data_IF_531004870409
#
_entry.id   IF_531004870409
#
_cell.length_a   1.000
_cell.length_b   1.000
_cell.length_c   1.000
_cell.angle_alpha   90.00
_cell.angle_beta   90.00
_cell.angle_gamma   90.00
#
_symmetry.space_group_name_H-M   'P 1'
#
loop_
_entity.id
_entity.type
_entity.pdbx_description
1 polymer ?
#
# COMPACT_ATOMS: atom_id res chain seq x y z
N UNK A 1 -17.50 48.58 -19.26
CA UNK A 1 -16.68 48.75 -17.89
C UNK A 1 -16.72 47.25 -17.87
N UNK A 2 -15.77 46.52 -17.81
CA UNK A 2 -15.98 45.19 -17.59
C UNK A 2 -15.85 44.04 -18.06
N UNK A 3 -14.56 44.20 -19.46
CA UNK A 3 -14.21 42.50 -19.67
C UNK A 3 -13.34 42.11 -18.85
N UNK A 4 -13.70 41.13 -18.58
CA UNK A 4 -12.61 39.94 -18.11
C UNK A 4 -12.53 39.12 -18.95
N UNK A 5 -11.81 38.58 -20.03
CA UNK A 5 -11.52 37.50 -20.97
C UNK A 5 -10.46 36.67 -19.80
N UNK A 6 -10.65 35.58 -19.39
CA UNK A 6 -9.98 34.30 -19.28
C UNK A 6 -9.32 33.74 -20.07
N UNK A 7 -8.86 33.20 -20.45
CA UNK A 7 -8.49 32.45 -21.34
C UNK A 7 -8.61 31.17 -21.18
N UNK A 8 -9.78 30.30 -21.20
CA UNK A 8 -9.97 28.64 -20.79
C UNK A 8 -9.41 27.85 -21.67
N UNK A 9 -8.05 27.78 -21.92
CA UNK A 9 -6.85 27.08 -22.51
C UNK A 9 -8.02 25.46 -21.91
N UNK A 10 -8.87 24.89 -22.21
CA UNK A 10 -9.08 23.75 -22.15
C UNK A 10 -8.22 22.35 -22.91
N UNK A 11 -7.44 22.10 -22.20
CA UNK A 11 -5.63 21.58 -22.93
C UNK A 11 -6.48 19.84 -22.72
N UNK A 12 -6.92 19.73 -24.66
CA UNK A 12 -7.76 18.47 -24.82
C UNK A 12 -6.91 17.27 -24.52
N UNK A 13 -6.84 16.70 -23.02
CA UNK A 13 -6.05 15.53 -23.12
C UNK A 13 -6.72 14.30 -23.85
N UNK A 14 -5.99 13.65 -24.77
CA UNK A 14 -6.03 12.56 -25.70
C UNK A 14 -6.16 12.04 -24.79
N UNK A 15 -7.93 11.04 -24.42
CA UNK A 15 -7.43 9.77 -24.03
C UNK A 15 -6.78 8.66 -24.11
N UNK A 16 -5.92 8.28 -25.45
CA UNK A 16 -5.27 7.03 -25.50
C UNK A 16 -4.15 7.45 -24.25
N UNK A 17 -3.59 8.69 -24.42
CA UNK A 17 -2.89 9.16 -23.74
C UNK A 17 -2.43 8.21 -22.31
N UNK A 18 -3.78 8.97 -21.57
CA UNK A 18 -3.87 8.80 -20.18
C UNK A 18 -4.11 6.84 -20.43
N UNK A 19 -4.54 6.04 -21.09
CA UNK A 19 -5.04 4.82 -21.22
C UNK A 19 -3.71 3.97 -21.59
N UNK A 20 -2.94 4.89 -22.34
CA UNK A 20 -1.18 4.27 -22.83
C UNK A 20 -0.42 4.41 -21.49
N UNK A 21 -0.70 5.67 -20.58
CA UNK A 21 0.27 5.53 -19.40
C UNK A 21 -0.44 4.26 -17.80
N UNK A 22 -1.51 4.38 -18.18
CA UNK A 22 -2.93 3.39 -17.18
C UNK A 22 -2.13 1.89 -17.51
N UNK A 23 -1.83 1.64 -18.77
CA UNK A 23 -1.18 -0.27 -19.14
C UNK A 23 0.10 0.33 -18.74
N UNK A 24 0.87 1.11 -18.99
CA UNK A 24 2.44 1.67 -18.62
C UNK A 24 2.11 0.73 -17.20
N UNK A 25 1.80 1.68 -16.00
CA UNK A 25 1.81 1.79 -14.79
C UNK A 25 1.13 0.56 -14.37
N UNK A 26 0.35 -0.13 -15.12
CA UNK A 26 -0.27 -1.55 -14.21
C UNK A 26 0.85 -2.70 -14.71
N UNK A 27 1.48 -2.13 -16.02
CA UNK A 27 2.61 -3.32 -16.18
C UNK A 27 3.23 -3.54 -15.24
N UNK A 28 4.18 -2.16 -15.03
CA UNK A 28 4.97 -1.98 -14.29
C UNK A 28 5.06 -2.34 -12.50
N UNK A 29 3.44 -2.08 -11.99
CA UNK A 29 3.10 -2.60 -10.69
C UNK A 29 3.34 -4.06 -10.78
N UNK A 30 2.67 -4.96 -11.98
CA UNK A 30 2.47 -6.28 -11.77
C UNK A 30 4.41 -6.90 -12.18
N UNK A 31 5.16 -6.10 -13.00
CA UNK A 31 6.90 -6.68 -12.69
C UNK A 31 7.48 -6.36 -11.40
N UNK A 32 7.27 -4.99 -11.13
CA UNK A 32 8.58 -4.28 -10.05
C UNK A 32 8.85 -5.18 -9.35
N UNK A 33 8.31 -5.95 -8.43
CA UNK A 33 8.61 -6.86 -7.33
C UNK A 33 9.44 -8.57 -7.79
N UNK A 34 9.63 -8.43 -8.91
CA UNK A 34 9.90 -9.72 -9.87
C UNK A 34 10.96 -9.31 -10.68
N UNK A 35 11.20 -7.98 -11.24
CA UNK A 35 12.06 -7.49 -12.75
C UNK A 35 13.06 -6.39 -11.80
N UNK A 36 14.35 -7.62 -11.75
CA UNK A 36 15.30 -6.37 -11.45
C UNK A 36 15.89 -5.53 -12.08
N UNK A 37 16.02 -5.69 -13.29
CA UNK A 37 16.66 -4.41 -13.93
C UNK A 37 15.39 -3.32 -13.90
N UNK A 38 13.63 -3.56 -13.83
CA UNK A 38 12.82 -2.86 -13.44
C UNK A 38 13.20 -1.92 -12.19
N UNK A 39 13.93 -2.77 -11.00
CA UNK A 39 14.16 -2.47 -9.56
C UNK A 39 15.04 -1.31 -9.95
N UNK A 40 16.26 -1.61 -10.48
CA UNK A 40 16.81 -0.79 -10.62
C UNK A 40 17.01 0.62 -11.34
N UNK A 41 16.18 0.22 -12.59
CA UNK A 41 15.76 1.75 -12.89
C UNK A 41 14.76 2.55 -12.38
N UNK A 42 13.70 2.17 -11.92
CA UNK A 42 12.58 2.89 -10.86
C UNK A 42 13.21 3.30 -9.74
N UNK A 43 13.78 2.36 -8.54
CA UNK A 43 13.89 2.29 -7.12
C UNK A 43 15.15 3.02 -6.61
N UNK A 44 16.17 3.23 -7.95
CA UNK A 44 17.30 3.62 -8.21
C UNK A 44 18.89 2.86 -7.15
N UNK A 45 19.62 2.49 -7.82
CA UNK A 45 20.53 1.40 -7.04
C UNK A 45 19.94 0.12 -6.48
N UNK A 46 18.83 -0.31 -6.66
CA UNK A 46 18.46 -1.22 -6.26
C UNK A 46 19.25 -2.62 -6.00
N UNK A 47 20.18 -2.82 -6.82
CA UNK A 47 21.07 -3.65 -6.72
C UNK A 47 22.20 -3.44 -5.52
N UNK A 48 22.22 -2.25 -5.14
CA UNK A 48 23.77 -1.49 -3.88
C UNK A 48 22.52 -2.56 -2.80
N UNK A 49 21.14 -2.83 -2.79
CA UNK A 49 20.19 -3.11 -1.49
C UNK A 49 20.75 -4.71 -1.04
N UNK A 50 20.94 -4.81 -0.01
CA UNK A 50 21.57 -6.00 0.56
C UNK A 50 20.32 -7.15 0.77
N UNK A 51 19.11 -6.42 0.63
CA UNK A 51 17.92 -7.04 0.26
C UNK A 51 17.09 -6.42 -0.94
N UNK A 52 16.68 -7.04 -2.29
CA UNK A 52 15.86 -6.67 -2.87
C UNK A 52 14.45 -6.78 -2.37
N UNK A 53 13.61 -5.71 -2.48
CA UNK A 53 12.25 -5.61 -2.10
C UNK A 53 11.00 -6.68 -2.57
N UNK A 54 10.56 -7.65 -1.60
CA UNK A 54 9.79 -8.63 -2.40
C UNK A 54 8.04 -8.82 -2.22
N UNK A 55 7.98 -7.56 -1.96
CA UNK A 55 6.61 -7.04 -1.18
C UNK A 55 6.48 -5.65 -1.55
N UNK A 56 5.44 -4.87 -1.81
CA UNK A 56 4.89 -3.79 -1.68
C UNK A 56 5.04 -3.06 0.13
N UNK A 57 5.01 -3.92 0.83
CA UNK A 57 5.30 -3.56 2.36
C UNK A 57 7.24 -3.24 2.56
N UNK A 58 7.72 -3.50 1.57
CA UNK A 58 9.14 -3.22 1.38
C UNK A 58 9.40 -1.74 1.06
N UNK A 59 8.38 -1.27 0.54
CA UNK A 59 8.49 -0.09 -0.32
C UNK A 59 8.20 1.44 0.47
N UNK A 60 9.16 1.97 0.81
CA UNK A 60 8.64 3.19 1.82
C UNK A 60 8.01 4.33 0.47
N UNK A 61 7.23 5.08 1.03
CA UNK A 61 6.79 6.15 0.43
C UNK A 61 6.35 7.33 1.46
N UNK A 62 6.69 8.49 1.14
CA UNK A 62 6.34 9.72 1.16
C UNK A 62 4.57 10.06 1.69
N UNK A 63 3.84 9.21 0.90
CA UNK A 63 2.61 9.50 0.69
C UNK A 63 2.02 8.74 2.15
N UNK A 64 1.49 9.69 3.37
CA UNK A 64 0.69 9.42 4.12
C UNK A 64 -0.40 8.65 4.86
N UNK A 65 -1.03 9.15 3.81
CA UNK A 65 -2.42 8.03 3.56
C UNK A 65 -2.20 6.00 3.05
N UNK A 66 -0.89 6.17 2.27
CA UNK A 66 -0.44 4.66 2.13
C UNK A 66 0.20 4.13 3.08
N UNK A 67 0.87 4.77 3.87
CA UNK A 67 1.54 4.15 5.14
C UNK A 67 0.83 3.92 6.28
N UNK A 68 -0.46 4.65 6.29
CA UNK A 68 -1.94 4.60 7.34
C UNK A 68 -2.38 3.38 6.84
N UNK A 69 -2.29 3.38 5.94
CA UNK A 69 -3.24 2.03 4.79
C UNK A 69 -2.17 0.91 5.20
N UNK A 70 -0.92 0.54 4.81
CA UNK A 70 -0.05 -0.23 4.90
C UNK A 70 0.24 -1.02 6.79
N UNK A 71 0.01 0.07 7.45
CA UNK A 71 0.12 -0.52 8.82
C UNK A 71 -1.16 -0.45 9.26
N UNK A 72 -2.29 -0.47 9.05
CA UNK A 72 -3.51 -1.34 9.40
C UNK A 72 -3.31 -2.26 8.95
N UNK A 73 -3.32 -2.74 7.05
CA UNK A 73 -3.09 -3.99 6.77
C UNK A 73 -2.20 -4.75 7.93
N UNK A 74 -1.40 -4.69 7.77
CA UNK A 74 0.26 -4.98 8.80
C UNK A 74 -0.54 -5.78 9.86
N UNK A 75 -0.96 -5.05 10.88
CA UNK A 75 -1.65 -5.25 11.95
C UNK A 75 -2.35 -6.34 11.57
N UNK A 76 -3.58 -6.09 10.75
CA UNK A 76 -4.81 -6.95 11.01
C UNK A 76 -4.03 -8.57 10.03
N UNK A 77 -3.45 -8.40 9.28
CA UNK A 77 -2.72 -9.47 8.49
C UNK A 77 -2.11 -10.47 9.83
N UNK A 78 -1.71 -9.49 10.74
CA UNK A 78 -1.20 -10.33 11.92
C UNK A 78 -2.07 -11.02 12.67
N UNK A 79 -3.48 -9.93 12.80
CA UNK A 79 -4.40 -10.82 13.93
C UNK A 79 -5.55 -11.71 13.56
N UNK A 80 -5.38 -11.94 11.90
CA UNK A 80 -5.97 -12.66 11.24
C UNK A 80 -5.25 -14.14 11.26
N UNK A 81 -3.57 -13.91 11.11
CA UNK A 81 -2.91 -15.41 11.25
C UNK A 81 -3.22 -15.62 13.12
N UNK A 82 -3.14 -14.80 13.77
CA UNK A 82 -3.02 -14.97 14.74
C UNK A 82 -4.69 -16.21 15.43
N UNK A 83 -5.86 -15.89 14.62
CA UNK A 83 -7.11 -16.01 15.25
C UNK A 83 -7.17 -17.49 14.13
N UNK A 84 -6.50 -17.83 12.85
CA UNK A 84 -6.90 -18.68 11.85
C UNK A 84 -5.59 -19.60 12.55
N UNK A 85 -4.62 -19.69 12.72
CA UNK A 85 -3.16 -20.45 12.60
C UNK A 85 -3.06 -21.11 14.19
N UNK A 86 -2.76 -22.14 14.51
CA UNK A 86 -2.29 -23.06 15.81
C UNK A 86 -1.43 -22.00 16.25
N UNK A 87 -1.69 -21.51 17.87
CA UNK A 87 -0.23 -20.85 17.77
C UNK A 87 0.48 -22.10 18.62
N UNK A 88 1.83 -21.46 18.24
CA UNK A 88 2.94 -22.21 18.27
C UNK A 88 3.26 -22.15 20.31
N UNK A 89 2.08 -22.60 21.29
CA UNK A 89 2.79 -22.44 22.75
C UNK A 89 4.17 -22.88 23.09
N UNK A 90 5.09 -22.33 23.05
CA UNK A 90 6.36 -22.71 23.92
C UNK A 90 6.14 -22.99 25.33
N UNK A 91 5.67 -23.83 25.96
CA UNK A 91 5.79 -23.88 27.12
C UNK A 91 7.31 -24.06 27.83
N UNK A 92 8.07 -22.95 28.27
CA UNK A 92 9.29 -22.96 28.85
C UNK A 92 9.78 -21.63 28.87
N UNK A 93 10.24 -20.79 29.97
CA UNK A 93 10.82 -19.64 29.83
C UNK A 93 11.66 -19.08 28.54
N UNK A 94 10.77 -18.00 28.42
CA UNK A 94 11.24 -16.49 27.42
C UNK A 94 10.71 -17.02 26.22
N UNK A 95 10.15 -15.75 25.85
CA UNK A 95 9.74 -15.44 24.17
C UNK A 95 9.78 -16.64 23.21
N UNK A 96 8.52 -16.20 21.95
CA UNK A 96 8.54 -16.55 20.78
C UNK A 96 8.12 -15.70 19.85
N UNK A 97 9.07 -15.97 18.75
CA UNK A 97 8.92 -14.25 18.20
C UNK A 97 8.00 -14.88 16.95
N UNK A 98 7.56 -13.57 16.38
CA UNK A 98 7.22 -13.45 15.03
C UNK A 98 7.40 -11.87 14.64
N UNK A 99 7.46 -11.88 13.15
CA UNK A 99 8.50 -9.94 12.97
C UNK A 99 7.46 -9.46 11.92
N UNK A 100 6.38 -8.92 12.65
CA UNK A 100 5.84 -7.30 11.83
C UNK A 100 6.18 -5.56 12.42
N UNK A 101 6.62 -5.12 11.52
CA UNK A 101 7.21 -3.89 12.08
C UNK A 101 6.68 -3.08 13.26
N UNK A 102 7.15 -3.06 14.81
CA UNK A 102 7.09 -2.97 16.08
C UNK A 102 6.20 -3.29 16.89
N UNK A 103 4.74 -3.80 16.53
CA UNK A 103 4.11 -4.64 17.22
C UNK A 103 4.79 -6.24 17.98
N UNK A 104 5.49 -5.39 19.29
CA UNK A 104 6.35 -6.44 20.40
C UNK A 104 6.63 -7.72 20.13
N UNK A 105 7.59 -7.72 20.54
CA UNK A 105 8.94 -8.96 20.88
C UNK A 105 8.68 -9.39 22.47
N UNK A 106 7.24 -9.64 22.70
CA UNK A 106 6.56 -10.02 23.45
C UNK A 106 5.72 -10.76 23.32
N UNK A 107 5.44 -12.64 23.64
CA UNK A 107 4.24 -13.07 23.42
C UNK A 107 3.14 -12.42 23.53
N UNK A 108 1.91 -13.01 22.88
CA UNK A 108 0.63 -12.58 23.08
C UNK A 108 0.28 -13.51 24.83
N UNK A 109 -0.28 -13.38 25.91
CA UNK A 109 -1.44 -14.13 26.74
C UNK A 109 -1.86 -15.48 25.97
N UNK A 110 -1.78 -16.40 26.35
CA UNK A 110 -2.28 -17.71 25.74
C UNK A 110 -3.67 -17.75 25.84
N UNK A 111 -4.24 -17.02 27.34
CA UNK A 111 -5.61 -16.97 27.70
C UNK A 111 -6.32 -16.03 26.16
N UNK A 112 -5.82 -15.25 26.05
CA UNK A 112 -6.27 -13.89 24.79
C UNK A 112 -5.84 -14.23 23.37
N UNK A 113 -4.69 -15.49 23.35
CA UNK A 113 -5.13 -16.22 22.21
C UNK A 113 -5.92 -17.18 21.63
N UNK A 114 -6.41 -17.99 23.01
CA UNK A 114 -7.19 -19.20 22.79
C UNK A 114 -8.96 -18.77 22.03
N UNK A 115 -9.02 -17.33 23.10
CA UNK A 115 -10.30 -16.47 22.77
C UNK A 115 -10.49 -15.81 21.55
N UNK A 116 -9.58 -15.29 20.97
CA UNK A 116 -9.18 -14.88 19.82
C UNK A 116 -9.51 -15.88 18.49
N UNK A 117 -8.90 -17.03 18.71
CA UNK A 117 -9.16 -18.07 18.16
C UNK A 117 -10.01 -19.03 18.20
N UNK A 118 -11.27 -19.11 19.38
CA UNK A 118 -12.30 -20.03 19.82
C UNK A 118 -13.49 -18.58 18.96
N UNK A 119 -13.53 -17.38 19.28
CA UNK A 119 -14.16 -16.51 18.95
C UNK A 119 -14.60 -16.21 16.77
N UNK A 120 -13.18 -16.67 16.52
CA UNK A 120 -13.28 -16.69 15.21
C UNK A 120 -14.47 -17.91 14.17
N UNK A 121 -14.71 -18.93 15.41
CA UNK A 121 -15.51 -19.76 14.83
C UNK A 121 -16.82 -19.46 15.15
N UNK A 122 -16.98 -18.60 16.51
CA UNK A 122 -18.03 -18.61 16.96
C UNK A 122 -18.64 -17.12 16.27
N UNK A 123 -18.45 -15.71 16.18
CA UNK A 123 -18.46 -14.60 15.60
C UNK A 123 -18.23 -14.40 14.23
N UNK A 124 -19.24 -15.45 13.22
CA UNK A 124 -19.26 -15.36 11.92
C UNK A 124 -19.38 -13.79 11.45
N UNK A 125 -20.46 -13.44 11.96
CA UNK A 125 -20.78 -12.06 11.34
C UNK A 125 -19.51 -10.87 12.00
N UNK A 126 -19.16 -10.98 12.82
CA UNK A 126 -17.94 -10.12 13.19
C UNK A 126 -16.56 -10.80 12.00
N UNK A 127 -16.22 -11.77 12.32
CA UNK A 127 -15.66 -12.27 10.81
C UNK A 127 -16.05 -11.80 9.67
N UNK A 128 -16.86 -11.64 9.07
CA UNK A 128 -17.22 -11.16 8.06
C UNK A 128 -17.09 -9.88 7.28
N UNK A 129 -17.34 -9.07 8.82
CA UNK A 129 -17.05 -7.49 8.44
C UNK A 129 -15.52 -6.97 9.15
N UNK A 130 -14.38 -8.46 9.82
CA UNK A 130 -12.87 -8.16 9.40
C UNK A 130 -12.71 -8.56 7.96
N UNK A 131 -13.13 -9.76 7.65
CA UNK A 131 -12.97 -9.58 5.89
C UNK A 131 -13.23 -8.62 4.76
N UNK A 132 -14.39 -7.86 5.04
CA UNK A 132 -14.66 -6.98 4.40
C UNK A 132 -14.21 -6.13 4.57
N UNK A 133 -13.23 -5.50 6.05
CA UNK A 133 -12.56 -4.41 6.24
C UNK A 133 -10.78 -4.59 5.41
N UNK A 134 -10.55 -5.92 5.78
CA UNK A 134 -9.19 -6.33 5.08
C UNK A 134 -9.00 -6.28 2.87
N UNK A 135 -10.50 -7.08 2.84
CA UNK A 135 -10.28 -6.54 1.17
C UNK A 135 -9.97 -4.86 0.96
N UNK A 136 -11.10 -3.95 1.78
CA UNK A 136 -11.17 -2.73 1.00
C UNK A 136 -9.99 -1.84 1.70
N UNK A 137 -9.20 -2.12 2.62
CA UNK A 137 -8.25 -1.93 2.63
C UNK A 137 -6.88 -2.41 1.90
N UNK A 138 -7.28 -3.87 1.31
CA UNK A 138 -6.27 -4.32 0.57
C UNK A 138 -6.35 -3.34 -0.56
N UNK A 139 -7.93 -3.30 -1.50
CA UNK A 139 -8.19 -2.16 -2.49
C UNK A 139 -7.45 -0.92 -2.88
N UNK A 140 -7.49 -0.35 -0.92
CA UNK A 140 -7.06 0.74 -1.16
C UNK A 140 -5.55 1.14 -1.15
N UNK A 141 -4.77 0.27 -1.16
CA UNK A 141 -3.58 -0.25 -0.92
C UNK A 141 -2.71 -0.78 -2.49
N UNK A 142 -3.93 -0.96 -3.04
CA UNK A 142 -3.32 -1.43 -4.21
C UNK A 142 -3.41 -0.01 -5.25
N UNK A 143 -4.49 0.94 -5.19
CA UNK A 143 -4.40 2.02 -5.88
C UNK A 143 -3.59 2.92 -5.25
N UNK A 144 -3.15 3.21 -4.30
CA UNK A 144 -1.94 3.61 -3.71
C UNK A 144 -0.60 3.33 -4.03
N UNK A 145 -0.75 1.92 -4.46
CA UNK A 145 0.70 1.62 -5.03
C UNK A 145 0.73 1.32 -6.72
N UNK A 146 -0.64 1.86 -7.06
CA UNK A 146 -0.67 2.37 -8.42
C UNK A 146 -0.23 3.63 -8.70
N UNK A 147 -0.70 4.36 -7.70
CA UNK A 147 -0.07 6.00 -7.46
C UNK A 147 1.48 5.92 -6.85
N UNK A 148 1.87 5.47 -6.23
CA UNK A 148 3.45 5.11 -5.57
C UNK A 148 4.48 4.78 -7.16
N UNK A 149 3.77 3.83 -8.23
CA UNK A 149 4.39 3.75 -9.42
C UNK A 149 4.34 4.33 -10.55
N UNK A 150 3.50 5.40 -10.74
CA UNK A 150 3.12 6.39 -11.25
C UNK A 150 4.26 7.63 -10.62
N UNK A 151 4.40 7.90 -9.59
CA UNK A 151 5.40 8.66 -9.41
C UNK A 151 6.85 8.17 -9.33
N UNK A 152 7.27 6.81 -9.19
CA UNK A 152 8.41 6.62 -9.48
C UNK A 152 8.72 6.77 -11.50
N UNK A 153 7.49 6.20 -12.25
CA UNK A 153 8.07 6.48 -13.35
C UNK A 153 8.31 8.11 -13.96
N UNK A 154 7.46 8.79 -13.46
CA UNK A 154 7.92 10.25 -13.41
C UNK A 154 8.77 11.00 -12.95
N UNK A 155 9.41 10.17 -11.88
CA UNK A 155 10.73 11.08 -10.99
C UNK A 155 12.17 9.98 -12.24
N UNK A 156 12.01 8.70 -12.82
CA UNK A 156 12.66 8.06 -13.05
C UNK A 156 13.00 8.68 -14.67
N UNK A 157 11.92 9.42 -15.13
CA UNK A 157 12.35 10.50 -16.30
C UNK A 157 13.62 11.01 -16.00
N UNK A 158 14.27 11.48 -15.35
CA UNK A 158 15.44 12.22 -15.16
C UNK A 158 16.69 11.62 -15.21
N UNK A 159 16.46 10.25 -15.18
CA UNK A 159 17.39 9.49 -14.50
C UNK A 159 17.71 8.30 -16.13
N UNK A 160 17.05 8.48 -16.74
CA UNK A 160 17.08 7.81 -18.28
C UNK A 160 18.38 8.44 -19.18
N UNK A 161 19.21 9.55 -18.33
CA UNK A 161 20.13 10.18 -19.46
C UNK A 161 21.55 9.56 -19.50
N UNK A 162 21.49 8.08 -18.86
CA UNK A 162 22.58 7.29 -19.06
C UNK A 162 22.46 6.23 -19.72
N UNK A 163 23.14 5.55 -20.77
CA UNK A 163 23.37 4.42 -21.55
C UNK A 163 22.59 3.24 -20.96
N UNK A 164 21.30 3.26 -21.29
CA UNK A 164 20.14 2.37 -21.19
C UNK A 164 20.61 0.69 -21.93
N UNK A 165 20.52 -0.12 -21.62
CA UNK A 165 20.47 -1.90 -22.02
C UNK A 165 19.35 -1.52 -23.11
N UNK A 166 19.42 -2.08 -24.36
CA UNK A 166 18.39 -2.42 -25.26
C UNK A 166 17.10 -2.73 -24.93
N UNK A 167 16.89 -3.37 -24.35
CA UNK A 167 15.48 -4.18 -23.60
C UNK A 167 14.97 -2.67 -22.88
N UNK A 168 15.22 -1.91 -22.17
CA UNK A 168 15.09 -0.20 -21.65
C UNK A 168 14.66 0.77 -22.51
N UNK A 169 15.66 0.74 -23.92
CA UNK A 169 15.39 1.73 -24.78
C UNK A 169 13.43 2.00 -25.33
N UNK A 170 13.18 0.60 -25.57
CA UNK A 170 12.17 0.42 -26.07
C UNK A 170 10.68 1.39 -25.25
N UNK A 171 11.22 0.75 -23.96
CA UNK A 171 10.51 1.31 -22.99
C UNK A 171 10.49 2.41 -22.34
N UNK A 172 11.64 3.40 -22.68
CA UNK A 172 11.91 4.39 -22.74
C UNK A 172 11.31 5.08 -23.27
N UNK A 173 10.96 4.74 -24.75
CA UNK A 173 10.34 5.56 -25.96
C UNK A 173 8.51 5.24 -25.94
N UNK A 174 7.90 4.40 -25.08
CA UNK A 174 6.81 3.99 -24.81
C UNK A 174 6.05 4.95 -23.59
N UNK A 175 7.53 5.10 -22.21
CA UNK A 175 7.01 6.15 -21.14
C UNK A 175 6.73 7.32 -21.96
N UNK A 176 7.89 7.95 -22.62
CA UNK A 176 7.96 9.30 -23.27
C UNK A 176 6.96 9.64 -23.95
N UNK A 177 6.51 8.90 -24.43
CA UNK A 177 5.11 9.12 -25.15
C UNK A 177 3.76 9.01 -24.73
N UNK A 178 3.86 8.37 -23.74
CA UNK A 178 2.67 8.42 -22.99
C UNK A 178 2.74 9.09 -21.76
N UNK A 179 3.38 9.61 -21.20
CA UNK A 179 3.80 10.59 -20.36
C UNK A 179 4.24 11.50 -19.87
N UNK A 180 2.31 12.56 -20.47
CA UNK A 180 2.40 14.17 -20.37
C UNK A 180 2.14 14.62 -18.77
N UNK A 181 2.38 15.45 -18.56
CA UNK A 181 2.17 16.29 -16.90
C UNK A 181 0.36 16.58 -16.85
N UNK A 182 -0.40 16.40 -17.98
CA UNK A 182 -1.94 16.20 -18.16
C UNK A 182 -2.37 14.16 -17.87
N UNK A 183 -1.68 13.79 -18.56
CA UNK A 183 -1.87 12.13 -18.68
C UNK A 183 -1.37 11.74 -16.70
N UNK A 184 0.05 12.27 -15.97
CA UNK A 184 -0.04 12.22 -14.92
C UNK A 184 -0.85 12.57 -14.19
N UNK A 185 -1.23 13.86 -14.30
CA UNK A 185 -2.08 14.35 -13.15
C UNK A 185 -3.64 13.90 -13.08
N UNK A 186 -3.99 13.32 -14.31
CA UNK A 186 -5.42 12.99 -14.57
C UNK A 186 -5.43 11.26 -13.68
N UNK A 187 -4.37 10.46 -14.28
CA UNK A 187 -4.02 9.09 -13.41
C UNK A 187 -3.89 9.51 -11.83
N UNK A 188 -2.80 10.27 -11.45
CA UNK A 188 -2.30 10.50 -10.17
C UNK A 188 -3.91 10.94 -9.68
N UNK A 189 -4.50 11.75 -9.75
CA UNK A 189 -5.88 12.15 -8.96
C UNK A 189 -6.95 11.15 -9.57
N UNK A 190 -7.01 10.23 -10.10
CA UNK A 190 -7.88 9.05 -10.48
C UNK A 190 -7.38 7.99 -9.23
N UNK A 191 -6.20 7.39 -9.53
CA UNK A 191 -5.40 6.61 -8.59
C UNK A 191 -5.72 6.79 -6.78
N UNK A 192 -5.60 8.47 -6.85
CA UNK A 192 -5.82 8.96 -4.97
C UNK A 192 -7.42 8.88 -4.74
N UNK A 193 -8.24 9.44 -5.81
CA UNK A 193 -9.71 9.75 -5.05
C UNK A 193 -10.34 8.36 -4.81
N UNK A 194 -9.79 7.28 -5.76
CA UNK A 194 -10.60 6.04 -6.15
C UNK A 194 -9.65 5.15 -4.53
N UNK A 195 -8.61 5.04 -4.45
CA UNK A 195 -7.78 4.84 -2.81
C UNK A 195 -8.69 5.58 -1.88
N UNK A 196 -9.04 6.84 -1.86
CA UNK A 196 -9.55 7.19 -0.64
C UNK A 196 -10.95 7.20 -0.50
N UNK A 197 -11.78 6.55 -1.69
CA UNK A 197 -13.37 6.12 -1.67
C UNK A 197 -13.38 4.78 -0.73
N UNK A 198 -12.42 4.25 -1.02
CA UNK A 198 -11.89 3.11 -0.17
C UNK A 198 -11.94 3.19 1.18
N UNK A 199 -11.18 3.92 1.13
CA UNK A 199 -10.63 4.25 3.24
C UNK A 199 -11.79 4.96 3.65
N UNK A 200 -12.83 5.93 3.25
CA UNK A 200 -14.12 6.12 3.35
C UNK A 200 -15.14 5.36 3.98
N UNK A 201 -15.03 4.22 2.89
CA UNK A 201 -15.90 2.74 3.14
C UNK A 201 -15.26 2.19 4.55
N UNK A 202 -13.82 2.15 4.43
CA UNK A 202 -13.03 1.72 5.93
C UNK A 202 -13.45 2.14 7.06
N UNK A 203 -13.83 3.26 6.90
CA UNK A 203 -14.01 4.45 8.02
C UNK A 203 -15.67 3.22 8.57
N UNK A 204 -16.14 3.01 7.98
CA UNK A 204 -17.27 2.74 8.50
C UNK A 204 -17.53 1.17 9.43
N UNK A 205 -16.80 0.66 8.56
CA UNK A 205 -16.00 -1.01 8.90
C UNK A 205 -15.63 -1.25 10.31
N UNK A 206 -14.32 0.33 10.52
CA UNK A 206 -13.51 0.69 11.59
C UNK A 206 -14.65 0.55 12.36
N UNK A 207 -15.73 1.37 12.46
CA UNK A 207 -16.73 1.79 13.62
C UNK A 207 -17.56 0.62 14.41
N UNK A 208 -18.05 -0.36 13.18
CA UNK A 208 -18.35 -1.65 13.35
C UNK A 208 -17.54 -2.48 14.25
N UNK A 209 -16.18 -2.64 14.07
CA UNK A 209 -14.94 -3.15 14.90
C UNK A 209 -15.18 -2.96 16.06
N UNK A 210 -14.86 -1.59 16.36
CA UNK A 210 -14.52 -1.07 17.22
C UNK A 210 -15.93 -1.12 18.39
N UNK A 211 -17.00 -1.27 17.88
CA UNK A 211 -18.40 -1.46 18.65
C UNK A 211 -18.53 -3.20 19.17
N UNK A 212 -17.66 -3.68 18.67
CA UNK A 212 -17.58 -5.35 18.63
C UNK A 212 -16.56 -5.45 20.02
N UNK A 213 -16.31 -6.28 21.02
CA UNK A 213 -15.47 -6.79 21.70
C UNK A 213 -14.13 -7.48 21.24
N UNK A 214 -14.87 -8.29 20.45
CA UNK A 214 -14.03 -8.79 19.63
C UNK A 214 -13.28 -8.82 18.45
N UNK A 215 -14.37 -8.02 17.55
CA UNK A 215 -13.73 -6.75 16.61
C UNK A 215 -12.35 -5.72 16.84
N UNK A 216 -12.79 -5.12 18.32
CA UNK A 216 -11.63 -4.40 18.98
C UNK A 216 -10.33 -4.79 18.13
N UNK A 217 -9.88 -6.26 18.21
CA UNK A 217 -8.69 -6.46 18.21
C UNK A 217 -7.91 -6.52 17.07
N UNK A 218 -9.49 -6.39 15.66
CA UNK A 218 -8.78 -6.33 14.32
C UNK A 218 -8.55 -5.14 14.03
N UNK A 219 -8.63 -3.75 14.99
CA UNK A 219 -8.27 -2.86 14.65
C UNK A 219 -7.68 -1.91 15.49
N UNK A 220 -6.43 -0.65 14.46
CA UNK A 220 -5.89 -0.06 15.50
C UNK A 220 -6.65 1.02 16.10
N UNK A 221 -6.14 1.05 17.41
CA UNK A 221 -6.73 2.90 17.93
C UNK A 221 -5.88 3.91 17.44
N UNK A 222 -6.55 5.38 17.59
CA UNK A 222 -5.60 6.22 16.59
C UNK A 222 -4.22 6.47 17.42
N UNK A 223 -4.65 6.27 18.67
CA UNK A 223 -2.68 6.20 19.05
C UNK A 223 -2.19 5.01 18.46
N UNK A 224 -2.36 3.91 18.36
CA UNK A 224 -1.70 2.76 17.98
C UNK A 224 -1.29 3.28 16.75
N UNK A 225 -2.28 3.34 15.57
CA UNK A 225 -2.20 4.01 14.59
C UNK A 225 -0.90 5.08 13.94
N UNK A 226 -1.01 6.16 15.06
CA UNK A 226 0.19 7.04 14.83
C UNK A 226 2.00 6.76 15.14
N UNK A 227 2.01 5.65 16.18
CA UNK A 227 3.06 5.04 16.56
C UNK A 227 3.15 4.21 15.66
N UNK A 228 2.62 3.17 14.81
CA UNK A 228 2.64 2.51 13.67
C UNK A 228 2.99 3.12 12.81
N UNK A 229 2.97 4.63 12.10
CA UNK A 229 3.13 5.50 11.27
C UNK A 229 4.35 6.22 11.51
N UNK A 230 4.83 6.53 12.92
CA UNK A 230 6.01 7.13 13.37
C UNK A 230 7.38 5.66 12.98
N UNK A 231 7.18 4.53 13.99
CA UNK A 231 8.28 3.71 13.64
C UNK A 231 8.03 3.17 12.16
N UNK A 232 7.25 3.22 11.03
CA UNK A 232 7.59 3.18 9.98
C UNK A 232 8.49 3.77 8.99
N UNK A 233 8.08 5.11 9.11
CA UNK A 233 8.98 6.17 8.82
C UNK A 233 10.71 6.78 9.59
N UNK A 234 10.67 6.06 10.70
CA UNK A 234 11.56 6.36 11.41
C UNK A 234 12.65 5.21 10.31
N UNK A 235 12.34 4.44 9.78
CA UNK A 235 13.60 3.74 9.46
C UNK A 235 14.05 4.14 8.08
N UNK A 236 13.95 5.49 7.43
CA UNK A 236 13.86 6.32 6.58
C UNK A 236 15.38 7.00 6.79
#
# INVERSE_FOLDING_TARGET
MGSTQIAGYYLRIEPRQVEGLHNLVVGFYDALLVDEDLQDMLLGNASSLKRRPKSYYDLISSVFLRTKTLVNLAYLDFMIDLATRPALIVIGSQSLLGRVGSYTSRGHDAEIVERIQREWFENVDCVENIRVYERTLKAAFGDFNLQFVLGLIYNARGIFKEILPSRLVDLKERIDNALTPEAHNALDSAYYEKARGYLASVRDLWFKLDRNEYGKNFRLTLAEERQGIEDFTSRI
#
